data_IF_537029524163
#
_entry.id   IF_537029524163
#
_cell.length_a   1.000
_cell.length_b   1.000
_cell.length_c   1.000
_cell.angle_alpha   90.00
_cell.angle_beta   90.00
_cell.angle_gamma   90.00
#
_symmetry.space_group_name_H-M   'P 1'
#
loop_
_entity.id
_entity.type
_entity.pdbx_description
1 polymer ?
#
# COMPACT_ATOMS: atom_id res chain seq x y z
N UNK A 1 -62.58 -17.97 -68.41
CA UNK A 1 -63.73 -18.40 -68.27
C UNK A 1 -63.28 -20.28 -68.25
N UNK A 2 -63.25 -20.76 -66.95
CA UNK A 2 -63.30 -22.27 -66.82
C UNK A 2 -63.13 -22.00 -65.57
N UNK A 3 -64.37 -23.34 -64.79
CA UNK A 3 -64.49 -24.11 -63.89
C UNK A 3 -63.20 -24.03 -63.22
N UNK A 4 -63.36 -24.25 -61.48
CA UNK A 4 -64.10 -24.90 -60.30
C UNK A 4 -63.65 -26.04 -60.23
N UNK A 5 -62.77 -26.80 -59.60
CA UNK A 5 -63.26 -28.06 -58.30
C UNK A 5 -62.03 -28.05 -57.08
N UNK A 6 -62.35 -27.99 -55.92
CA UNK A 6 -62.97 -28.80 -55.43
C UNK A 6 -61.87 -28.94 -53.97
N UNK A 7 -62.46 -28.85 -52.48
CA UNK A 7 -61.37 -29.10 -51.27
C UNK A 7 -61.66 -30.61 -51.17
N UNK A 8 -60.52 -31.20 -50.62
CA UNK A 8 -60.42 -32.16 -49.39
C UNK A 8 -60.03 -31.59 -48.35
N UNK A 9 -60.19 -32.60 -47.21
CA UNK A 9 -60.05 -31.83 -46.21
C UNK A 9 -58.90 -32.80 -45.08
N UNK A 10 -57.66 -32.69 -44.61
CA UNK A 10 -57.18 -33.72 -44.50
C UNK A 10 -56.33 -32.79 -42.74
N UNK A 11 -56.38 -33.55 -42.14
CA UNK A 11 -56.43 -33.56 -40.47
C UNK A 11 -54.48 -33.25 -40.05
N UNK A 12 -54.37 -32.33 -38.63
CA UNK A 12 -53.49 -31.92 -38.30
C UNK A 12 -52.79 -33.60 -37.70
N UNK A 13 -50.94 -33.58 -37.74
CA UNK A 13 -50.95 -32.70 -36.00
C UNK A 13 -49.68 -31.90 -35.54
N UNK A 14 -49.53 -31.07 -34.58
CA UNK A 14 -48.42 -30.96 -34.04
C UNK A 14 -47.16 -31.45 -33.94
N UNK A 15 -46.11 -31.10 -34.13
CA UNK A 15 -44.53 -31.35 -34.24
C UNK A 15 -43.98 -29.90 -33.50
N UNK A 16 -44.41 -29.89 -31.82
CA UNK A 16 -43.36 -29.15 -31.20
C UNK A 16 -41.95 -29.63 -31.01
N UNK A 17 -41.15 -28.66 -32.08
CA UNK A 17 -39.73 -29.25 -31.92
C UNK A 17 -38.98 -28.43 -30.61
N UNK A 18 -38.86 -28.91 -29.48
CA UNK A 18 -37.67 -28.09 -28.72
C UNK A 18 -36.47 -27.19 -28.85
N UNK A 19 -36.31 -26.34 -28.98
CA UNK A 19 -35.14 -26.01 -28.89
C UNK A 19 -33.74 -27.05 -28.59
N UNK A 20 -32.82 -27.18 -29.26
CA UNK A 20 -31.90 -28.12 -29.40
C UNK A 20 -30.96 -26.91 -28.25
N UNK A 21 -31.13 -26.72 -27.14
CA UNK A 21 -29.78 -26.05 -26.44
C UNK A 21 -28.84 -27.52 -25.80
N UNK A 22 -28.40 -27.96 -26.62
CA UNK A 22 -27.40 -29.49 -26.08
C UNK A 22 -26.66 -28.49 -25.37
N UNK A 23 -26.61 -28.14 -24.01
CA UNK A 23 -25.67 -27.96 -23.36
C UNK A 23 -24.19 -29.09 -23.58
N UNK A 24 -23.51 -28.63 -24.57
CA UNK A 24 -22.31 -29.52 -24.49
C UNK A 24 -21.20 -29.04 -23.52
N UNK A 25 -21.69 -29.17 -22.18
CA UNK A 25 -20.71 -29.07 -21.05
C UNK A 25 -19.90 -30.13 -20.95
N UNK A 26 -18.38 -30.19 -21.17
CA UNK A 26 -17.73 -31.46 -21.60
C UNK A 26 -17.87 -31.68 -20.06
N UNK A 27 -18.06 -32.93 -20.01
CA UNK A 27 -18.19 -33.61 -19.05
C UNK A 27 -16.67 -33.81 -18.69
N UNK A 28 -15.85 -32.79 -18.44
CA UNK A 28 -14.10 -32.78 -17.99
C UNK A 28 -14.20 -33.99 -16.60
N UNK A 29 -13.25 -35.02 -16.81
CA UNK A 29 -12.43 -35.93 -16.72
C UNK A 29 -12.37 -35.31 -14.67
N UNK A 30 -12.81 -36.22 -13.56
CA UNK A 30 -12.51 -35.40 -12.21
C UNK A 30 -10.82 -35.18 -12.22
N UNK A 31 -10.18 -36.11 -13.07
CA UNK A 31 -8.72 -35.47 -13.36
C UNK A 31 -7.87 -34.19 -14.12
N UNK A 32 -9.46 -34.17 -15.11
CA UNK A 32 -8.79 -33.04 -15.27
C UNK A 32 -8.95 -31.34 -14.96
N UNK A 33 -10.09 -31.70 -14.05
CA UNK A 33 -10.43 -30.34 -13.35
C UNK A 33 -9.67 -30.46 -12.16
N UNK A 34 -8.85 -31.86 -11.67
CA UNK A 34 -7.89 -31.23 -10.94
C UNK A 34 -6.85 -30.57 -10.23
N UNK A 35 -6.46 -31.00 -12.22
CA UNK A 35 -5.13 -30.20 -13.18
C UNK A 35 -5.40 -28.83 -12.77
N UNK A 36 -6.15 -28.59 -13.63
CA UNK A 36 -6.46 -26.79 -13.95
C UNK A 36 -7.14 -25.83 -12.10
N UNK A 37 -7.29 -26.96 -11.28
CA UNK A 37 -7.48 -26.21 -9.96
C UNK A 37 -6.19 -26.26 -9.50
N UNK A 38 -5.34 -27.26 -9.44
CA UNK A 38 -3.66 -27.20 -9.45
C UNK A 38 -2.69 -25.86 -9.77
N UNK A 39 -2.75 -25.70 -11.03
CA UNK A 39 -2.70 -24.44 -12.19
C UNK A 39 -3.08 -23.36 -11.00
N UNK A 40 -4.40 -23.10 -11.12
CA UNK A 40 -4.95 -22.22 -10.74
C UNK A 40 -4.65 -21.53 -9.22
N UNK A 41 -4.52 -22.71 -8.36
CA UNK A 41 -3.82 -21.74 -6.87
C UNK A 41 -2.43 -22.04 -6.98
N UNK A 42 -1.99 -22.27 -8.16
CA UNK A 42 -0.11 -22.26 -8.08
C UNK A 42 -0.34 -20.79 -8.67
N UNK A 43 -0.85 -20.36 -9.29
CA UNK A 43 -0.71 -19.14 -10.50
C UNK A 43 -1.04 -18.04 -8.99
N UNK A 44 -2.36 -18.41 -8.33
CA UNK A 44 -2.73 -17.66 -7.48
C UNK A 44 -2.05 -17.25 -6.60
N UNK A 45 -1.12 -18.46 -6.03
CA UNK A 45 -0.02 -17.97 -5.44
C UNK A 45 0.99 -17.24 -5.19
N UNK A 46 1.67 -17.20 -6.75
CA UNK A 46 2.40 -16.64 -7.06
C UNK A 46 2.12 -15.38 -7.12
N UNK A 47 0.39 -14.95 -7.83
CA UNK A 47 0.52 -13.46 -7.74
C UNK A 47 0.57 -12.76 -6.77
N UNK A 48 -0.28 -13.53 -5.72
CA UNK A 48 0.09 -13.02 -4.01
C UNK A 48 1.47 -13.13 -3.80
N UNK A 49 2.08 -13.97 -3.92
CA UNK A 49 3.44 -13.52 -3.51
C UNK A 49 4.30 -12.31 -4.10
N UNK A 50 4.13 -12.29 -5.46
CA UNK A 50 4.65 -10.82 -5.94
C UNK A 50 4.18 -9.60 -5.42
N UNK A 51 2.75 -9.93 -5.23
CA UNK A 51 2.19 -9.01 -4.33
C UNK A 51 2.97 -8.57 -3.25
N UNK A 52 3.10 -9.31 -2.62
CA UNK A 52 3.51 -9.04 -1.00
C UNK A 52 5.00 -8.28 -1.16
N UNK A 53 5.77 -8.88 -2.05
CA UNK A 53 7.06 -8.59 -2.50
C UNK A 53 7.08 -6.94 -2.74
N UNK A 54 6.32 -6.80 -3.77
CA UNK A 54 6.08 -5.38 -4.07
C UNK A 54 5.71 -4.46 -2.54
N UNK A 55 4.25 -4.46 -1.80
CA UNK A 55 4.39 -4.22 -0.85
C UNK A 55 5.39 -4.01 -0.01
N UNK A 56 6.47 -5.31 0.57
CA UNK A 56 7.39 -5.03 1.18
C UNK A 56 8.68 -4.25 0.61
N UNK A 57 8.89 -4.40 -0.91
CA UNK A 57 9.75 -3.16 -0.96
C UNK A 57 9.57 -1.73 -1.15
N UNK A 58 7.92 -1.67 -1.00
CA UNK A 58 7.30 0.07 -0.48
C UNK A 58 7.40 0.31 0.64
N UNK A 59 7.21 -0.64 2.02
CA UNK A 59 7.36 -0.57 3.27
C UNK A 59 8.97 -0.22 3.78
N UNK A 60 10.01 -1.29 3.46
CA UNK A 60 11.12 -0.77 3.42
C UNK A 60 11.65 0.45 2.77
N UNK A 61 11.24 0.78 1.65
CA UNK A 61 11.98 2.03 1.23
C UNK A 61 11.12 3.64 1.70
N UNK A 62 9.88 3.38 2.25
CA UNK A 62 9.26 4.09 3.02
C UNK A 62 10.25 4.16 4.69
N UNK A 63 10.29 3.31 4.68
CA UNK A 63 11.39 2.83 6.48
C UNK A 63 12.33 3.97 6.47
N UNK A 64 13.48 3.47 5.27
CA UNK A 64 14.67 3.76 4.85
C UNK A 64 14.17 5.67 4.59
N UNK A 65 13.25 5.99 3.75
CA UNK A 65 13.65 7.81 3.69
C UNK A 65 13.17 7.93 5.24
N UNK A 66 12.01 7.61 6.42
CA UNK A 66 11.93 7.88 8.31
C UNK A 66 12.97 8.48 8.22
N UNK A 67 13.60 6.85 8.41
CA UNK A 67 14.93 7.17 9.21
C UNK A 67 16.07 8.02 8.85
N UNK A 68 16.12 8.57 7.20
CA UNK A 68 17.18 9.26 7.04
C UNK A 68 16.54 10.56 7.30
N UNK A 69 15.25 10.77 7.11
CA UNK A 69 14.63 12.35 7.92
C UNK A 69 14.66 12.60 9.33
N UNK A 70 14.67 11.41 10.11
CA UNK A 70 14.88 11.78 11.24
C UNK A 70 16.46 11.93 12.07
N UNK A 71 17.53 11.06 11.19
CA UNK A 71 18.87 11.47 10.97
C UNK A 71 19.61 12.84 10.81
N UNK A 72 18.51 13.10 9.45
CA UNK A 72 18.39 14.44 9.50
C UNK A 72 18.27 15.42 10.20
N UNK A 73 17.13 15.50 11.06
CA UNK A 73 16.56 16.11 12.37
C UNK A 73 17.45 15.70 13.28
N UNK A 74 17.76 14.90 14.15
CA UNK A 74 18.92 14.61 14.85
C UNK A 74 19.86 15.12 14.92
N UNK A 75 20.87 15.69 13.71
CA UNK A 75 21.49 16.14 13.11
C UNK A 75 21.79 17.93 13.48
N UNK A 76 20.83 17.70 12.85
CA UNK A 76 20.27 19.73 13.03
C UNK A 76 19.82 20.15 14.41
N UNK A 77 19.37 19.22 14.96
CA UNK A 77 18.96 19.43 16.67
C UNK A 77 20.12 19.27 17.32
N UNK A 78 21.23 18.66 17.22
CA UNK A 78 22.52 18.59 17.72
C UNK A 78 23.51 19.87 17.41
N UNK A 79 23.64 20.29 15.99
CA UNK A 79 23.97 21.77 15.81
C UNK A 79 23.30 22.74 16.23
N UNK A 80 22.50 22.96 16.21
CA UNK A 80 21.45 23.77 16.99
C UNK A 80 22.11 23.83 18.64
N UNK A 81 21.93 22.57 18.92
CA UNK A 81 22.41 22.36 20.46
C UNK A 81 23.72 22.92 20.68
N UNK A 82 24.93 22.71 19.88
CA UNK A 82 25.98 22.85 20.00
C UNK A 82 26.18 24.88 19.86
N UNK A 83 26.03 25.13 18.78
CA UNK A 83 25.42 26.71 18.80
C UNK A 83 25.22 27.26 19.83
N UNK A 84 23.84 26.70 20.67
CA UNK A 84 23.42 27.43 21.96
C UNK A 84 24.32 26.60 23.14
N UNK A 85 25.22 26.34 23.36
CA UNK A 85 26.33 25.90 23.32
C UNK A 85 27.76 26.72 23.84
N UNK A 86 27.67 27.34 22.33
CA UNK A 86 29.29 28.56 21.89
C UNK A 86 28.88 29.62 22.81
N UNK A 87 29.69 29.69 23.94
CA UNK A 87 29.98 30.86 25.07
C UNK A 87 30.28 32.21 23.75
N UNK A 88 31.08 32.56 23.09
CA UNK A 88 31.38 33.10 22.12
C UNK A 88 30.33 33.56 21.36
N UNK A 89 29.33 32.93 20.55
CA UNK A 89 27.94 33.32 19.92
C UNK A 89 26.95 33.85 20.86
N UNK A 90 27.39 32.65 21.93
CA UNK A 90 26.01 33.88 22.80
C UNK A 90 26.47 35.49 23.79
N UNK A 91 27.89 35.62 22.95
CA UNK A 91 27.99 36.68 23.92
C UNK A 91 28.01 37.72 22.57
N UNK A 92 27.90 37.51 21.20
CA UNK A 92 27.86 37.75 20.14
C UNK A 92 26.46 38.14 20.26
N UNK A 93 25.63 37.44 20.32
CA UNK A 93 24.20 37.64 20.47
C UNK A 93 23.45 38.63 21.47
N UNK A 94 24.27 38.31 22.55
CA UNK A 94 23.73 39.13 24.00
C UNK A 94 23.78 40.59 23.57
N UNK A 95 25.40 40.96 22.79
CA UNK A 95 26.34 42.31 22.30
C UNK A 95 24.75 42.82 21.45
N UNK A 96 24.71 41.79 20.08
CA UNK A 96 23.84 42.60 19.54
C UNK A 96 22.32 43.04 19.96
N UNK A 97 21.98 42.32 20.56
CA UNK A 97 20.35 42.40 21.34
C UNK A 97 20.48 43.50 22.79
N UNK A 98 21.41 43.78 22.51
CA UNK A 98 22.36 45.18 23.45
C UNK A 98 22.66 44.70 24.88
N UNK A 99 22.17 43.53 25.62
CA UNK A 99 22.89 43.33 26.60
C UNK A 99 24.70 43.64 26.76
N UNK A 100 24.73 44.11 27.93
CA UNK A 100 26.25 44.16 28.59
C UNK A 100 26.79 43.04 28.73
N UNK A 101 27.83 43.12 29.38
CA UNK A 101 28.96 42.55 30.52
C UNK A 101 28.70 42.47 31.50
N UNK A 102 27.57 41.19 32.02
CA UNK A 102 27.22 41.20 33.93
C UNK A 102 28.07 41.54 34.86
N UNK A 103 27.26 42.66 35.25
CA UNK A 103 27.62 43.37 36.69
C UNK A 103 28.74 42.13 37.82
N UNK A 104 27.57 40.87 37.79
CA UNK A 104 27.73 39.91 38.71
C UNK A 104 27.28 38.69 38.11
N UNK A 105 28.37 37.28 38.04
CA UNK A 105 28.41 36.13 37.81
C UNK A 105 27.58 35.08 39.09
N UNK A 106 26.06 34.69 38.84
CA UNK A 106 25.76 33.84 40.03
C UNK A 106 26.05 32.35 39.85
N UNK A 107 26.71 31.60 40.33
CA UNK A 107 27.31 30.35 40.56
C UNK A 107 26.47 29.32 41.39
N UNK A 108 25.63 28.92 40.41
CA UNK A 108 24.45 28.28 40.61
C UNK A 108 25.16 26.62 41.12
N UNK A 109 25.75 25.98 42.12
CA UNK A 109 26.20 24.53 41.86
C UNK A 109 27.08 24.32 43.24
N UNK A 110 27.93 24.93 43.86
CA UNK A 110 28.33 24.88 44.95
C UNK A 110 27.78 23.92 46.02
N UNK A 111 27.44 22.98 45.72
CA UNK A 111 26.97 21.91 47.06
C UNK A 111 28.01 21.94 48.24
N UNK A 112 27.68 22.74 49.22
CA UNK A 112 28.29 22.85 50.50
C UNK A 112 28.78 21.25 51.15
N UNK A 113 29.36 21.23 51.79
CA UNK A 113 29.21 19.84 52.66
C UNK A 113 28.79 19.39 53.49
N UNK A 114 27.75 18.31 53.09
CA UNK A 114 26.96 17.99 54.05
C UNK A 114 27.72 17.22 55.69
N UNK A 115 27.15 17.73 56.36
CA UNK A 115 27.90 17.53 57.79
C UNK A 115 26.31 17.20 58.05
#
# INVERSE_FOLDING_TARGET
>A
MARRELATRGKKPTARRRPATRSNLPILSRRECMGWLLVAVAGLSLAGLRMHVIRLRYALGRAAREEQRLAARERAARATLAALRDPKRLAELARARGYGPPERILRVGERGPRR
#
